data_IF_541686789672
#
_entry.id   IF_541686789672
#
_cell.length_a   1.000
_cell.length_b   1.000
_cell.length_c   1.000
_cell.angle_alpha   90.00
_cell.angle_beta   90.00
_cell.angle_gamma   90.00
#
_symmetry.space_group_name_H-M   'P 1'
#
loop_
_entity.id
_entity.type
_entity.pdbx_description
1 polymer ?
#
# COMPACT_ATOMS: atom_id res chain seq x y z
N UNK A 1 9.69 10.67 6.91
CA UNK A 1 8.10 9.45 7.23
C UNK A 1 8.90 8.71 5.93
N UNK A 2 8.24 7.35 6.00
CA UNK A 2 9.06 6.23 5.73
C UNK A 2 7.36 6.33 4.59
N UNK A 3 8.49 5.73 3.36
CA UNK A 3 7.69 5.69 2.10
C UNK A 3 6.68 4.64 2.01
N UNK A 4 6.89 3.25 3.07
CA UNK A 4 5.76 2.69 3.18
C UNK A 4 4.88 3.07 3.78
N UNK A 5 4.69 3.45 4.87
CA UNK A 5 3.79 4.18 5.76
C UNK A 5 2.75 5.02 4.42
N UNK A 6 3.26 6.00 3.88
CA UNK A 6 2.16 6.60 2.94
C UNK A 6 1.82 6.12 2.32
N UNK A 7 2.30 4.58 1.57
CA UNK A 7 1.89 3.90 0.57
C UNK A 7 0.42 3.14 0.98
N UNK A 8 0.56 2.89 2.50
CA UNK A 8 -0.28 2.04 3.04
C UNK A 8 -1.33 3.17 3.67
N UNK A 9 -0.97 4.63 3.73
CA UNK A 9 -1.84 5.02 4.38
C UNK A 9 -2.83 5.22 3.13
N UNK A 10 -2.67 5.70 1.69
CA UNK A 10 -3.46 6.27 0.85
C UNK A 10 -4.26 5.18 0.30
N UNK A 11 -3.73 3.65 0.70
CA UNK A 11 -3.91 2.65 -0.45
C UNK A 11 -5.44 2.24 0.91
N UNK A 12 -5.17 2.69 2.03
CA UNK A 12 -5.98 1.71 2.90
C UNK A 12 -7.44 3.24 3.12
N UNK A 13 -6.82 4.58 2.96
CA UNK A 13 -7.88 5.67 2.68
C UNK A 13 -8.62 5.08 0.91
N UNK A 14 -8.24 4.93 0.04
CA UNK A 14 -9.07 4.38 -0.58
C UNK A 14 -9.92 3.10 -1.06
N UNK A 15 -9.23 2.28 -0.39
CA UNK A 15 -10.26 0.93 0.31
C UNK A 15 -11.16 1.42 1.04
N UNK A 16 -11.02 2.33 1.72
CA UNK A 16 -12.30 2.77 3.01
C UNK A 16 -13.09 3.21 2.01
N UNK A 17 -12.44 4.32 1.08
CA UNK A 17 -13.92 5.29 0.15
C UNK A 17 -14.31 4.24 -0.61
N UNK A 18 -13.46 3.07 -1.37
CA UNK A 18 -14.51 2.52 -2.28
C UNK A 18 -15.31 1.72 -1.71
N UNK A 19 -15.14 1.41 -0.26
CA UNK A 19 -15.82 0.83 0.90
C UNK A 19 -16.98 1.41 0.93
N UNK A 20 -17.21 2.86 1.02
CA UNK A 20 -18.28 3.95 1.72
C UNK A 20 -19.28 3.87 0.16
N UNK A 21 -18.12 3.71 -0.92
CA UNK A 21 -19.24 4.27 -2.32
C UNK A 21 -20.20 3.26 -2.41
N UNK A 22 -19.31 1.92 -2.65
CA UNK A 22 -19.97 0.44 -2.27
C UNK A 22 -21.65 0.34 -1.49
N UNK A 23 -21.13 0.73 -0.43
CA UNK A 23 -22.10 0.83 0.34
C UNK A 23 -23.59 1.96 0.33
N UNK A 24 -22.87 3.05 -0.11
CA UNK A 24 -24.24 3.89 -0.38
C UNK A 24 -24.75 3.69 -1.21
N UNK A 25 -23.99 2.96 -2.94
CA UNK A 25 -24.60 2.62 -4.19
C UNK A 25 -25.56 1.61 -3.90
N UNK A 26 -24.88 0.58 -2.98
CA UNK A 26 -25.84 -0.95 -3.26
C UNK A 26 -26.56 -1.08 -2.10
N UNK A 27 -26.71 -0.17 -0.81
CA UNK A 27 -27.44 -0.11 0.49
C UNK A 27 -26.77 -2.08 1.16
N UNK A 28 -26.19 -2.41 0.69
CA UNK A 28 -25.71 -3.44 1.20
C UNK A 28 -24.89 -3.56 2.50
N UNK A 29 -24.42 -4.34 3.44
CA UNK A 29 -24.05 -4.78 4.43
C UNK A 29 -22.42 -4.78 4.52
N UNK A 30 -21.68 -3.70 5.36
CA UNK A 30 -20.02 -3.87 5.13
C UNK A 30 -19.02 -5.05 4.65
N UNK A 31 -19.87 -6.20 5.13
CA UNK A 31 -19.30 -7.45 4.85
C UNK A 31 -19.79 -8.27 3.53
N UNK A 32 -20.60 -7.58 2.64
CA UNK A 32 -21.09 -7.72 1.39
C UNK A 32 -20.85 -6.81 1.01
N UNK A 33 -20.27 -5.81 0.93
CA UNK A 33 -19.52 -4.71 0.10
C UNK A 33 -17.99 -5.01 -0.31
N UNK A 34 -17.51 -5.63 0.66
CA UNK A 34 -16.68 -6.11 1.12
C UNK A 34 -15.81 -7.16 -0.12
N UNK A 35 -16.75 -8.16 0.37
CA UNK A 35 -16.72 -9.23 -0.28
C UNK A 35 -16.76 -8.94 -1.99
N UNK A 36 -18.02 -8.41 -2.27
CA UNK A 36 -18.83 -7.87 -3.66
C UNK A 36 -17.42 -7.24 -4.15
N UNK A 37 -16.20 -6.66 -3.74
CA UNK A 37 -14.94 -5.65 -4.48
C UNK A 37 -13.95 -7.10 -4.98
N UNK A 38 -14.08 -7.82 -3.68
CA UNK A 38 -13.29 -8.97 -4.11
C UNK A 38 -14.06 -9.90 -5.42
N UNK A 39 -15.10 -10.44 -5.43
CA UNK A 39 -15.88 -10.50 -6.25
C UNK A 39 -16.20 -10.47 -7.40
N UNK A 40 -16.12 -8.81 -7.96
CA UNK A 40 -16.15 -8.14 -8.88
C UNK A 40 -15.09 -8.12 -9.53
N UNK A 41 -13.70 -7.84 -8.76
CA UNK A 41 -12.73 -8.33 -9.85
C UNK A 41 -12.58 -9.96 -10.34
N UNK A 42 -12.95 -11.33 -9.53
CA UNK A 42 -13.01 -12.52 -9.33
C UNK A 42 -13.76 -12.76 -10.83
N UNK A 43 -14.82 -11.82 -10.65
CA UNK A 43 -15.76 -12.36 -11.87
C UNK A 43 -15.49 -11.38 -13.18
N UNK A 44 -15.09 -10.29 -12.73
CA UNK A 44 -13.94 -9.44 -14.11
C UNK A 44 -13.20 -10.15 -14.37
N UNK A 45 -12.19 -11.29 -14.37
CA UNK A 45 -11.47 -12.24 -14.90
C UNK A 45 -10.34 -11.12 -14.32
N UNK A 46 -10.22 -10.27 -13.55
CA UNK A 46 -9.39 -9.41 -13.62
C UNK A 46 -8.59 -9.10 -12.36
N UNK A 47 -7.81 -9.60 -11.82
CA UNK A 47 -7.08 -9.46 -10.77
C UNK A 47 -5.86 -8.33 -10.28
N UNK A 48 -6.66 -7.27 -11.04
CA UNK A 48 -5.81 -5.88 -11.10
C UNK A 48 -5.57 -5.42 -10.29
N UNK A 49 -5.79 -5.25 -9.17
CA UNK A 49 -5.89 -4.41 -7.80
C UNK A 49 -5.25 -4.73 -7.03
N UNK A 50 -5.12 -6.01 -6.63
CA UNK A 50 -4.32 -7.02 -6.13
C UNK A 50 -3.27 -6.96 -6.37
N UNK A 51 -3.04 -7.52 -7.90
CA UNK A 51 -1.97 -7.21 -8.61
C UNK A 51 -0.78 -6.21 -8.54
N UNK A 52 -1.31 -4.92 -8.61
CA UNK A 52 -1.01 -3.28 -8.20
C UNK A 52 -0.71 -3.07 -7.17
N UNK A 53 -1.70 -3.35 -5.74
CA UNK A 53 -1.39 -3.45 -4.92
C UNK A 53 -0.30 -4.43 -4.29
N UNK A 54 0.06 -5.51 -4.56
CA UNK A 54 1.35 -6.02 -3.91
C UNK A 54 2.32 -5.76 -4.68
N UNK A 55 2.55 -5.16 -6.13
CA UNK A 55 3.78 -4.70 -6.74
C UNK A 55 3.73 -3.40 -6.12
N UNK A 56 2.90 -2.42 -5.63
CA UNK A 56 3.32 -1.00 -4.88
C UNK A 56 3.83 -1.89 -3.74
N UNK A 57 3.08 -2.13 -2.96
CA UNK A 57 4.29 -2.38 -1.66
C UNK A 57 5.59 -3.13 -1.72
N UNK A 58 5.37 -4.10 -2.67
CA UNK A 58 7.35 -4.77 -2.97
C UNK A 58 7.75 -3.28 -3.52
N UNK A 59 7.55 -2.26 -4.18
CA UNK A 59 8.40 -1.64 -4.45
C UNK A 59 8.09 -0.49 -3.18
N UNK A 60 7.81 -0.19 -2.52
CA UNK A 60 7.51 1.20 -1.44
C UNK A 60 8.65 0.32 -0.45
N UNK A 61 8.53 -1.19 -0.45
CA UNK A 61 9.31 -1.90 0.92
C UNK A 61 10.66 -1.97 0.23
N UNK A 62 10.97 -1.73 -0.74
CA UNK A 62 12.46 -1.81 -1.65
C UNK A 62 12.87 -0.52 -1.22
N UNK A 63 12.69 0.81 -1.53
CA UNK A 63 12.76 1.73 -1.54
C UNK A 63 13.01 2.07 -0.22
N UNK A 64 12.15 1.55 1.19
CA UNK A 64 12.52 2.27 2.44
C UNK A 64 13.52 0.76 2.97
N UNK A 65 14.12 -0.31 2.71
CA UNK A 65 15.34 -1.08 3.12
C UNK A 65 15.87 -0.59 2.13
N UNK A 66 16.36 0.18 1.01
CA UNK A 66 17.80 0.86 0.29
C UNK A 66 17.99 2.64 0.81
N UNK A 67 17.01 2.72 1.68
CA UNK A 67 16.89 4.38 2.49
C UNK A 67 17.51 4.64 3.93
N UNK A 68 16.99 3.17 4.77
CA UNK A 68 17.73 2.49 5.58
C UNK A 68 18.73 1.99 5.38
N UNK A 69 19.22 1.40 4.46
CA UNK A 69 21.09 1.17 3.90
C UNK A 69 21.61 2.30 3.77
N UNK A 70 21.41 3.23 3.21
CA UNK A 70 22.00 4.37 3.10
C UNK A 70 22.01 5.52 4.33
N UNK A 71 21.08 5.48 4.97
CA UNK A 71 21.43 6.46 6.45
C UNK A 71 22.03 5.27 7.04
N UNK A 72 22.65 4.13 7.17
CA UNK A 72 23.56 3.67 7.92
C UNK A 72 25.01 3.89 7.14
N UNK A 73 25.13 3.65 5.99
CA UNK A 73 26.18 4.17 5.53
C UNK A 73 26.61 5.64 5.58
N UNK A 74 25.84 6.63 5.26
CA UNK A 74 26.15 7.94 5.91
C UNK A 74 26.37 7.97 7.35
N UNK A 75 26.25 7.77 8.47
CA UNK A 75 26.27 7.50 9.54
C UNK A 75 27.84 7.18 9.88
N UNK A 76 28.11 5.95 8.70
CA UNK A 76 29.22 5.19 9.40
C UNK A 76 30.56 6.33 8.65
N UNK A 77 30.56 7.31 7.77
CA UNK A 77 31.48 7.83 6.76
C UNK A 77 31.34 8.98 7.90
N UNK A 78 30.13 9.91 8.29
CA UNK A 78 30.48 10.25 9.13
C UNK A 78 31.45 10.88 10.60
N UNK A 79 31.53 9.68 10.97
CA UNK A 79 32.21 9.06 11.89
C UNK A 79 34.02 9.11 11.45
N UNK A 80 34.35 8.54 10.01
CA UNK A 80 35.73 8.48 9.70
C UNK A 80 36.07 9.85 9.45
N UNK A 81 35.56 10.98 9.12
CA UNK A 81 36.26 12.11 8.68
C UNK A 81 36.50 13.37 9.62
N UNK A 82 36.69 12.61 10.69
CA UNK A 82 37.14 13.55 12.33
C UNK A 82 38.08 12.57 13.51
N UNK A 83 39.37 12.06 12.59
CA UNK A 83 40.68 11.37 13.46
C UNK A 83 41.49 12.16 12.28
#
# INVERSE_FOLDING_TARGET
>A
MMVTLSFILVSASLFVLTLLFDLFVFKSTVYEAALNIFYAEIAAGRVIALFVFFLGLGSSLFIDIRLYKNKKAEKAQSKGSGS
#
